data_IF_291891226580
#
_entry.id   IF_291891226580
#
_cell.length_a   1.000
_cell.length_b   1.000
_cell.length_c   1.000
_cell.angle_alpha   90.00
_cell.angle_beta   90.00
_cell.angle_gamma   90.00
#
_symmetry.space_group_name_H-M   'P 1'
#
loop_
_entity.id
_entity.type
_entity.pdbx_description
1 polymer ?
#
# COMPACT_ATOMS: atom_id res chain seq x y z
N UNK A 1 -25.55 27.48 -1.97
CA UNK A 1 -26.70 26.60 -1.74
C UNK A 1 -26.37 24.88 -1.95
N UNK A 2 -25.11 24.65 -0.60
CA UNK A 2 -24.77 23.40 -1.27
C UNK A 2 -25.95 22.30 -0.79
N UNK A 3 -25.63 21.53 -1.77
CA UNK A 3 -26.88 20.34 -2.23
C UNK A 3 -26.75 19.30 -0.48
N UNK A 4 -27.88 19.47 0.35
CA UNK A 4 -28.51 18.35 1.12
C UNK A 4 -27.96 16.93 0.81
N UNK A 5 -26.28 16.40 1.10
CA UNK A 5 -26.40 14.87 0.38
C UNK A 5 -26.68 13.98 1.24
N UNK A 6 -27.70 13.20 0.32
CA UNK A 6 -27.79 12.00 -0.17
C UNK A 6 -26.83 11.35 0.91
N UNK A 7 -26.96 10.70 2.04
CA UNK A 7 -26.25 9.36 2.63
C UNK A 7 -25.63 8.35 1.71
N UNK A 8 -24.69 8.41 1.32
CA UNK A 8 -24.12 7.37 0.54
C UNK A 8 -24.61 5.82 0.71
N UNK A 9 -24.59 5.66 2.11
CA UNK A 9 -24.84 4.13 2.99
C UNK A 9 -25.62 4.21 3.89
N UNK A 10 -26.86 3.51 3.92
CA UNK A 10 -27.70 3.62 5.43
C UNK A 10 -27.12 2.06 5.94
N UNK A 11 -26.46 1.55 4.85
CA UNK A 11 -26.00 0.25 5.74
C UNK A 11 -24.46 -0.07 5.51
N UNK A 12 -23.60 -0.71 6.31
CA UNK A 12 -22.24 -0.65 6.02
C UNK A 12 -21.92 -2.30 6.29
N UNK A 13 -20.88 -2.66 5.66
CA UNK A 13 -19.92 -3.89 5.37
C UNK A 13 -19.96 -4.28 7.20
N UNK A 14 -20.09 -5.48 7.31
CA UNK A 14 -19.34 -6.14 8.67
C UNK A 14 -18.02 -6.14 9.04
N UNK A 15 -17.37 -5.65 10.18
CA UNK A 15 -15.85 -5.59 10.05
C UNK A 15 -15.37 -4.02 9.77
N UNK A 16 -16.54 -3.60 9.04
CA UNK A 16 -15.91 -2.32 8.17
C UNK A 16 -15.63 -0.87 8.88
N UNK A 17 -14.88 -0.19 9.14
CA UNK A 17 -14.65 1.60 9.63
C UNK A 17 -15.48 2.65 8.93
N UNK A 18 -16.79 2.16 8.52
CA UNK A 18 -17.50 3.15 7.49
C UNK A 18 -18.07 3.84 8.54
N UNK A 19 -17.68 5.12 8.08
CA UNK A 19 -18.50 6.25 9.76
C UNK A 19 -17.55 6.66 10.72
N UNK A 20 -16.81 5.85 10.98
CA UNK A 20 -15.85 6.09 12.39
C UNK A 20 -15.17 7.33 12.22
N UNK A 21 -14.54 7.48 11.56
CA UNK A 21 -14.27 9.02 11.24
C UNK A 21 -14.88 10.17 10.44
N UNK A 22 -15.57 9.70 10.57
CA UNK A 22 -17.39 10.37 9.63
C UNK A 22 -17.55 10.08 8.30
N UNK A 23 -19.02 10.21 7.93
CA UNK A 23 -19.20 9.92 6.53
C UNK A 23 -18.78 10.53 5.44
N UNK A 24 -17.99 11.58 5.27
CA UNK A 24 -16.84 11.96 4.41
C UNK A 24 -15.86 11.96 4.39
N UNK A 25 -15.17 11.09 5.35
CA UNK A 25 -13.78 10.65 5.54
C UNK A 25 -12.87 9.96 4.14
N UNK A 26 -11.98 10.01 3.93
CA UNK A 26 -11.63 9.50 3.10
C UNK A 26 -9.70 9.11 3.43
N UNK A 27 -9.80 8.80 4.25
CA UNK A 27 -8.40 8.99 4.97
C UNK A 27 -8.28 7.44 5.95
N UNK A 28 -9.25 7.15 6.54
CA UNK A 28 -9.22 5.64 7.22
C UNK A 28 -8.67 5.54 8.19
N UNK A 29 -7.76 4.61 8.29
CA UNK A 29 -6.89 4.29 9.85
C UNK A 29 -6.28 5.40 9.88
N UNK A 30 -5.44 5.88 8.30
CA UNK A 30 -4.33 6.93 8.75
C UNK A 30 -5.08 7.64 9.47
N UNK A 31 -6.23 8.54 10.05
CA UNK A 31 -6.51 9.07 11.37
C UNK A 31 -5.61 9.02 12.41
N UNK A 32 -5.85 7.73 12.43
CA UNK A 32 -5.08 7.41 13.90
C UNK A 32 -3.32 7.74 14.12
N UNK A 33 -2.88 8.50 13.06
CA UNK A 33 -1.71 8.80 13.26
C UNK A 33 -1.69 10.66 13.50
N UNK A 34 -1.79 10.62 14.97
CA UNK A 34 -1.83 11.66 15.48
C UNK A 34 -0.77 12.24 15.59
N UNK A 35 -0.59 13.82 16.37
CA UNK A 35 0.55 14.72 16.42
C UNK A 35 1.46 13.91 17.60
N UNK A 36 0.74 13.49 18.41
CA UNK A 36 0.90 12.78 19.70
C UNK A 36 1.48 11.43 19.39
N UNK A 37 1.26 10.34 18.48
CA UNK A 37 1.52 9.29 18.31
C UNK A 37 2.83 9.91 17.96
N UNK A 38 3.27 10.71 16.73
CA UNK A 38 4.13 11.07 15.93
C UNK A 38 5.17 11.20 17.00
N UNK A 39 4.85 11.88 17.67
CA UNK A 39 6.23 12.39 18.83
C UNK A 39 6.58 11.16 19.52
N UNK A 40 5.52 10.30 19.77
CA UNK A 40 5.79 8.99 20.19
C UNK A 40 6.68 8.20 19.97
N UNK A 41 6.64 8.04 18.02
CA UNK A 41 7.40 7.53 17.29
C UNK A 41 8.72 7.88 17.41
N UNK A 42 8.84 9.17 16.98
CA UNK A 42 10.12 9.71 17.30
C UNK A 42 10.97 9.63 18.66
N UNK A 43 10.42 9.26 19.79
CA UNK A 43 10.83 9.10 20.98
C UNK A 43 11.52 7.63 20.77
N UNK A 44 11.30 6.64 19.82
CA UNK A 44 11.73 5.35 19.95
C UNK A 44 12.91 5.66 19.15
N UNK A 45 13.85 6.71 18.53
CA UNK A 45 15.21 6.87 17.78
C UNK A 45 15.94 6.96 18.69
N UNK A 46 16.79 5.63 19.12
CA UNK A 46 17.59 5.84 19.86
C UNK A 46 19.32 5.80 19.25
N UNK A 47 19.51 5.64 18.44
CA UNK A 47 20.87 5.14 17.59
C UNK A 47 20.90 6.32 16.57
N UNK A 48 20.02 6.41 15.75
CA UNK A 48 19.97 7.13 14.56
C UNK A 48 20.11 6.22 13.68
N UNK A 49 20.34 4.83 13.31
CA UNK A 49 20.26 4.08 12.00
C UNK A 49 19.15 4.44 11.40
N UNK A 50 19.58 3.98 10.27
CA UNK A 50 18.54 4.23 8.72
C UNK A 50 18.82 3.07 7.95
N UNK A 51 17.38 2.77 7.70
CA UNK A 51 17.14 1.89 6.98
C UNK A 51 16.13 1.68 5.66
N UNK A 52 16.66 1.35 4.21
CA UNK A 52 16.09 2.07 3.17
C UNK A 52 14.64 0.40 3.12
N UNK A 53 13.65 0.50 3.12
CA UNK A 53 12.51 -0.81 2.30
C UNK A 53 11.90 -0.59 1.24
N UNK A 54 12.71 0.43 0.67
CA UNK A 54 12.34 0.28 -0.99
C UNK A 54 13.00 -0.42 -1.78
N UNK A 55 12.58 -1.66 -2.82
CA UNK A 55 13.59 -2.05 -3.48
C UNK A 55 13.95 -0.78 -4.64
N UNK A 56 14.90 -1.14 -5.35
CA UNK A 56 15.30 -0.33 -6.89
C UNK A 56 13.89 -0.42 -7.75
N UNK A 57 13.72 0.75 -8.44
CA UNK A 57 12.25 0.75 -8.90
C UNK A 57 12.62 -0.35 -9.92
N UNK A 58 13.68 -1.30 -10.71
CA UNK A 58 13.94 -1.76 -11.39
C UNK A 58 13.52 -2.99 -11.61
N UNK A 59 13.18 -3.40 -10.14
CA UNK A 59 12.58 -4.87 -9.61
C UNK A 59 11.57 -4.78 -9.36
N UNK A 60 10.59 -5.85 -9.43
CA UNK A 60 10.80 -7.43 -9.53
C UNK A 60 12.21 -8.06 -11.21
N UNK A 61 11.78 -6.52 -11.68
CA UNK A 61 12.36 -6.57 -13.23
C UNK A 61 11.09 -7.77 -14.11
N UNK A 62 11.16 -7.29 -15.69
CA UNK A 62 10.39 -7.71 -16.57
C UNK A 62 8.86 -7.74 -16.65
N UNK A 63 8.28 -7.95 -17.40
CA UNK A 63 7.02 -7.85 -17.77
C UNK A 63 6.65 -9.36 -17.81
N UNK A 64 6.07 -10.04 -16.85
CA UNK A 64 5.06 -11.26 -16.47
C UNK A 64 4.01 -11.32 -17.66
N UNK A 65 3.94 -11.95 -18.75
CA UNK A 65 2.91 -12.17 -20.02
C UNK A 65 1.39 -11.79 -19.37
N UNK A 66 1.15 -12.53 -18.45
CA UNK A 66 -0.16 -12.73 -17.14
C UNK A 66 -0.21 -11.14 -16.40
N UNK A 67 1.23 -10.11 -16.15
CA UNK A 67 0.55 -9.11 -15.91
C UNK A 67 0.40 -7.87 -16.61
N UNK A 68 -0.72 -7.02 -16.24
CA UNK A 68 -1.12 -6.10 -16.95
C UNK A 68 0.01 -4.61 -16.39
N UNK A 69 0.87 -4.66 -15.81
CA UNK A 69 1.75 -3.89 -15.43
C UNK A 69 3.21 -3.69 -15.67
N UNK A 70 3.35 -3.01 -16.33
CA UNK A 70 4.69 -2.22 -17.29
C UNK A 70 5.71 -2.03 -15.75
N UNK A 71 7.08 -2.14 -16.37
CA UNK A 71 7.93 -2.30 -15.77
C UNK A 71 9.03 -0.65 -15.80
N UNK A 72 9.60 -0.05 -15.28
CA UNK A 72 9.88 0.95 -15.41
C UNK A 72 10.61 1.47 -16.40
N UNK A 73 10.16 2.56 -17.56
CA UNK A 73 10.86 2.71 -18.36
C UNK A 73 11.71 3.92 -18.42
N UNK A 74 12.55 4.36 -18.00
CA UNK A 74 14.18 5.58 -17.55
C UNK A 74 14.55 5.98 -19.17
N UNK A 75 14.22 7.10 -19.29
CA UNK A 75 14.56 7.58 -20.80
C UNK A 75 15.34 9.27 -20.13
N UNK A 76 16.08 9.31 -20.75
CA UNK A 76 16.91 10.81 -20.77
C UNK A 76 15.58 11.98 -21.62
N UNK A 77 15.40 13.05 -21.01
CA UNK A 77 14.71 13.98 -21.48
C UNK A 77 15.66 14.70 -23.07
N UNK A 78 14.53 15.45 -23.84
CA UNK A 78 15.44 16.35 -24.90
C UNK A 78 15.23 17.35 -25.21
N UNK A 79 16.15 18.34 -25.00
CA UNK A 79 15.94 20.07 -25.42
C UNK A 79 16.45 20.06 -26.87
N UNK A 80 15.57 20.90 -27.88
CA UNK A 80 16.58 21.00 -29.27
C UNK A 80 16.92 19.70 -29.67
N UNK A 81 16.59 18.37 -29.86
CA UNK A 81 17.04 17.44 -30.82
C UNK A 81 18.35 16.53 -29.59
N UNK A 82 18.88 17.18 -28.97
CA UNK A 82 20.08 16.92 -27.86
C UNK A 82 18.81 16.08 -26.13
N UNK A 83 20.06 14.96 -26.27
CA UNK A 83 19.41 14.38 -24.58
C UNK A 83 19.87 15.33 -23.74
N UNK A 84 19.02 15.42 -22.60
CA UNK A 84 19.88 16.12 -21.42
C UNK A 84 20.65 14.97 -20.33
N UNK A 85 21.99 14.30 -21.14
CA UNK A 85 22.46 13.91 -19.97
C UNK A 85 24.06 14.31 -19.94
N UNK A 86 24.63 15.05 -19.07
CA UNK A 86 26.07 15.74 -18.70
C UNK A 86 25.88 17.07 -19.94
N UNK A 87 24.60 18.06 -20.16
CA UNK A 87 24.38 18.38 -21.60
C UNK A 87 24.85 20.10 -20.93
N UNK A 88 25.79 21.14 -21.32
CA UNK A 88 26.52 21.97 -20.79
C UNK A 88 24.99 23.06 -21.25
N UNK A 89 24.76 23.26 -19.64
CA UNK A 89 24.01 24.38 -19.93
C UNK A 89 24.22 26.37 -19.85
N UNK A 90 25.66 26.18 -19.00
CA UNK A 90 26.21 27.22 -18.72
C UNK A 90 27.55 27.14 -18.90
N UNK A 91 28.62 27.68 -19.04
CA UNK A 91 29.82 27.89 -19.36
C UNK A 91 30.66 26.50 -17.72
N UNK A 92 29.77 26.75 -16.78
CA UNK A 92 30.16 25.99 -15.14
C UNK A 92 29.68 24.95 -14.94
N UNK A 93 27.93 25.12 -15.52
CA UNK A 93 26.94 24.15 -15.12
C UNK A 93 26.58 22.89 -16.54
N UNK A 94 26.32 21.85 -15.93
CA UNK A 94 26.05 20.92 -16.43
C UNK A 94 24.58 20.36 -16.48
N UNK A 95 23.49 19.80 -16.85
CA UNK A 95 22.39 19.24 -16.25
C UNK A 95 21.87 17.78 -17.36
N UNK A 96 21.41 17.13 -16.22
CA UNK A 96 21.15 15.55 -16.45
C UNK A 96 19.33 15.47 -16.25
N UNK A 97 18.46 15.33 -17.09
CA UNK A 97 17.37 15.34 -16.58
C UNK A 97 16.32 13.98 -17.13
N UNK A 98 15.38 13.58 -16.66
CA UNK A 98 15.15 12.21 -17.30
C UNK A 98 13.34 11.82 -16.39
N UNK A 99 13.02 10.80 -17.45
CA UNK A 99 11.32 10.32 -17.53
C UNK A 99 11.59 9.05 -17.14
N UNK A 100 10.37 8.84 -16.16
CA UNK A 100 10.33 7.37 -15.96
C UNK A 100 8.50 6.92 -16.39
N UNK A 101 8.53 6.26 -17.35
CA UNK A 101 6.78 5.61 -17.15
C UNK A 101 6.77 4.60 -16.54
N UNK A 102 5.92 3.52 -15.71
CA UNK A 102 5.97 2.77 -15.07
C UNK A 102 4.24 2.62 -14.39
N UNK A 103 4.18 1.51 -14.07
CA UNK A 103 3.00 0.96 -13.59
C UNK A 103 3.32 1.43 -11.78
N UNK A 104 2.13 2.33 -11.27
CA UNK A 104 1.80 2.75 -9.98
C UNK A 104 2.33 1.41 -8.94
N UNK A 105 1.85 0.26 -8.84
CA UNK A 105 2.19 -0.63 -8.16
C UNK A 105 2.69 -1.81 -8.95
N UNK A 106 4.34 -1.44 -9.60
CA UNK A 106 5.15 -2.19 -10.21
C UNK A 106 6.52 -2.63 -8.90
N UNK A 107 6.63 -2.05 -8.06
CA UNK A 107 7.85 -1.70 -7.56
C UNK A 107 7.17 -1.55 -5.69
N UNK A 108 8.18 -1.47 -4.89
CA UNK A 108 7.70 -1.10 -3.72
C UNK A 108 6.73 0.13 -3.50
N UNK A 109 5.29 0.10 -3.20
CA UNK A 109 4.33 0.81 -3.13
C UNK A 109 3.64 1.36 -2.06
N UNK A 110 2.32 2.24 -1.81
CA UNK A 110 1.13 1.93 -0.94
C UNK A 110 -0.09 2.18 -1.93
N UNK A 111 -0.76 1.08 -2.17
CA UNK A 111 -1.95 0.90 -2.80
C UNK A 111 -3.05 2.18 -1.15
N UNK A 112 -3.70 2.97 -2.41
CA UNK A 112 -4.59 4.15 -1.48
C UNK A 112 -5.93 3.04 -1.64
N UNK A 113 -7.00 3.95 -0.77
CA UNK A 113 -8.28 2.83 -0.71
C UNK A 113 -9.06 2.90 -1.81
N UNK A 114 -8.37 3.38 -2.63
CA UNK A 114 -9.24 3.59 -3.84
C UNK A 114 -9.19 2.20 -4.79
N UNK A 115 -7.92 1.23 -4.37
CA UNK A 115 -7.21 0.47 -5.33
C UNK A 115 -7.83 -0.72 -5.21
N UNK A 116 -8.56 -1.07 -4.32
CA UNK A 116 -9.68 -2.28 -3.93
C UNK A 116 -11.09 -1.73 -3.95
N UNK A 117 -12.02 -2.07 -4.37
CA UNK A 117 -13.79 -1.52 -3.93
C UNK A 117 -14.04 -3.53 -4.20
N UNK A 118 -15.39 -2.84 -3.83
CA UNK A 118 -16.23 -4.17 -3.59
C UNK A 118 -17.54 -3.72 -3.78
N UNK A 119 -18.35 -5.23 -4.13
CA UNK A 119 -19.77 -5.59 -4.69
C UNK A 119 -20.90 -5.49 -3.25
N UNK A 120 -21.52 -4.15 -3.17
CA UNK A 120 -22.09 -4.50 -1.79
C UNK A 120 -23.73 -3.50 -1.55
N UNK A 121 -24.26 -4.22 -0.91
CA UNK A 121 -25.66 -3.32 -0.93
C UNK A 121 -25.77 -2.49 0.23
N UNK A 122 -25.61 -1.10 -0.29
CA UNK A 122 -25.41 0.29 0.61
C UNK A 122 -26.91 0.41 1.54
N UNK A 123 -27.41 -0.01 1.05
CA UNK A 123 -29.16 0.46 1.38
C UNK A 123 -30.36 -0.75 1.56
N UNK A 124 -29.79 -1.66 1.81
CA UNK A 124 -30.67 -2.91 2.17
C UNK A 124 -31.69 -2.85 1.33
N UNK A 125 -31.64 -2.69 0.13
CA UNK A 125 -32.68 -2.91 -1.41
C UNK A 125 -32.61 -4.11 -1.82
N UNK A 126 -30.69 -5.43 -1.49
CA UNK A 126 -31.15 -6.26 -2.12
C UNK A 126 -30.52 -6.03 -3.42
N UNK A 127 -30.07 -5.09 -3.46
CA UNK A 127 -28.81 -4.46 -4.90
C UNK A 127 -27.36 -4.18 -4.86
N UNK A 128 -26.74 -5.13 -4.90
CA UNK A 128 -25.48 -4.79 -4.87
C UNK A 128 -24.70 -3.41 -5.79
N UNK A 129 -23.79 -2.96 -5.56
CA UNK A 129 -23.20 -1.71 -6.50
C UNK A 129 -21.55 -2.02 -6.32
N UNK A 130 -20.82 -1.45 -6.85
CA UNK A 130 -19.49 -1.07 -6.62
C UNK A 130 -19.00 0.12 -5.94
N UNK A 131 -18.73 -0.25 -4.66
CA UNK A 131 -18.50 0.53 -3.92
C UNK A 131 -16.79 0.42 -2.82
N UNK A 132 -16.32 1.53 -3.05
CA UNK A 132 -15.30 1.81 -2.23
C UNK A 132 -15.04 1.70 -0.66
N UNK A 133 -14.10 2.12 0.30
CA UNK A 133 -14.46 3.11 1.71
C UNK A 133 -15.43 3.82 1.72
N UNK A 134 -16.26 3.67 2.96
CA UNK A 134 -16.95 4.73 3.15
C UNK A 134 -18.14 5.50 2.11
N UNK A 135 -18.31 4.06 1.60
CA UNK A 135 -19.45 3.96 0.23
C UNK A 135 -19.50 4.55 -0.71
N UNK A 136 -17.99 5.37 -1.03
CA UNK A 136 -17.63 6.11 -1.97
C UNK A 136 -17.69 4.95 -3.72
N UNK A 137 -18.51 5.39 -4.60
CA UNK A 137 -19.14 4.65 -5.75
C UNK A 137 -18.54 4.61 -6.89
N UNK A 138 -17.87 3.73 -7.37
CA UNK A 138 -17.64 3.43 -9.16
C UNK A 138 -18.12 4.39 -10.14
N UNK A 139 -17.78 4.77 -10.89
CA UNK A 139 -17.87 5.19 -11.98
C UNK A 139 -18.95 6.97 -11.55
N UNK A 140 -18.75 6.93 -10.22
CA UNK A 140 -19.32 8.16 -9.64
C UNK A 140 -18.30 9.23 -9.12
N UNK A 141 -17.29 7.79 -8.10
CA UNK A 141 -16.24 9.28 -7.63
C UNK A 141 -14.94 8.18 -8.14
N UNK A 142 -15.17 7.72 -8.81
CA UNK A 142 -14.02 7.12 -8.85
C UNK A 142 -14.19 7.00 -10.58
N UNK A 143 -13.66 7.79 -11.33
CA UNK A 143 -13.83 7.50 -12.90
C UNK A 143 -12.82 6.80 -14.02
N UNK A 144 -13.63 5.98 -14.51
CA UNK A 144 -12.83 5.13 -15.53
C UNK A 144 -11.95 5.77 -16.78
N UNK A 145 -12.07 6.89 -16.77
CA UNK A 145 -11.70 7.44 -18.27
C UNK A 145 -12.45 7.44 -19.79
N UNK A 146 -11.89 7.63 -20.42
CA UNK A 146 -12.63 7.07 -21.92
C UNK A 146 -12.27 5.81 -22.43
N UNK A 147 -12.84 5.70 -23.62
CA UNK A 147 -12.07 4.43 -24.28
C UNK A 147 -11.00 4.44 -24.42
N UNK A 148 -9.95 5.16 -24.48
CA UNK A 148 -8.81 5.09 -25.00
C UNK A 148 -8.07 4.58 -23.42
N UNK A 149 -8.51 4.70 -22.13
CA UNK A 149 -8.00 4.75 -20.67
C UNK A 149 -7.32 6.00 -20.48
N UNK A 150 -7.31 7.13 -20.99
CA UNK A 150 -7.32 8.60 -20.60
C UNK A 150 -8.21 9.02 -19.71
N UNK A 151 -7.43 9.92 -18.87
CA UNK A 151 -8.64 10.80 -17.95
C UNK A 151 -9.59 10.20 -16.62
N UNK A 152 -8.88 8.65 -16.37
CA UNK A 152 -8.80 8.42 -15.36
C UNK A 152 -8.63 8.84 -13.89
N UNK A 153 -9.30 8.93 -12.90
CA UNK A 153 -8.95 9.50 -11.86
C UNK A 153 -10.04 8.84 -11.12
N UNK A 154 -9.17 9.52 -9.62
CA UNK A 154 -9.97 9.11 -8.00
C UNK A 154 -10.20 10.56 -8.05
N UNK A 155 -11.63 10.44 -7.88
CA UNK A 155 -12.13 12.28 -7.26
C UNK A 155 -12.39 11.94 -5.88
N UNK A 156 -12.24 11.30 -5.34
CA UNK A 156 -12.25 10.91 -3.95
C UNK A 156 -11.36 9.30 -3.47
N UNK A 157 -10.93 8.99 -2.23
CA UNK A 157 -10.15 8.13 -1.90
C UNK A 157 -8.65 8.09 -2.82
N UNK A 158 -8.45 9.19 -3.79
CA UNK A 158 -6.98 9.03 -4.09
C UNK A 158 -5.61 9.58 -3.26
N UNK A 159 -4.29 9.00 -3.33
CA UNK A 159 -3.48 8.45 -2.38
C UNK A 159 -3.21 10.23 -2.01
N UNK A 160 -3.09 11.09 -2.93
CA UNK A 160 -3.08 12.44 -2.15
C UNK A 160 -3.62 12.76 -0.69
N UNK A 161 -4.99 12.18 -0.22
CA UNK A 161 -5.38 11.92 0.97
C UNK A 161 -4.35 11.29 1.90
N UNK A 162 -3.75 10.47 1.81
CA UNK A 162 -3.20 9.81 2.56
C UNK A 162 -1.66 10.36 2.62
N UNK A 163 -1.31 10.91 1.74
CA UNK A 163 -0.42 12.08 1.91
C UNK A 163 -0.57 13.57 2.79
N UNK A 164 -1.30 13.51 2.87
CA UNK A 164 -1.83 14.30 3.99
C UNK A 164 -1.43 14.46 5.69
N UNK A 165 -1.67 13.05 5.63
CA UNK A 165 -0.70 12.58 6.88
C UNK A 165 0.46 12.25 6.85
N UNK A 166 1.78 12.41 5.78
CA UNK A 166 2.80 12.48 5.81
C UNK A 166 3.00 10.47 5.78
N UNK A 167 1.85 10.02 6.30
CA UNK A 167 2.35 8.81 6.93
C UNK A 167 3.73 8.38 7.68
N UNK A 168 3.84 9.57 8.58
CA UNK A 168 4.71 9.43 9.75
C UNK A 168 4.32 8.97 11.17
N UNK A 169 5.23 7.81 11.61
CA UNK A 169 4.29 7.18 12.43
C UNK A 169 5.48 5.87 13.29
N UNK A 170 4.81 4.92 13.83
CA UNK A 170 5.54 4.56 14.22
C UNK A 170 5.46 2.80 13.56
N UNK A 171 6.54 1.93 13.47
CA UNK A 171 6.71 0.96 12.50
C UNK A 171 7.09 -0.31 13.06
N UNK A 172 6.74 -0.82 13.76
CA UNK A 172 6.34 -2.21 14.16
C UNK A 172 6.61 -3.47 12.95
N UNK A 173 7.90 -3.74 13.30
CA UNK A 173 8.37 -5.18 12.29
C UNK A 173 8.05 -6.47 13.44
N UNK A 174 7.11 -7.49 12.79
CA UNK A 174 7.23 -9.23 12.87
C UNK A 174 8.32 -9.66 11.62
N UNK A 175 9.68 -10.56 12.26
CA UNK A 175 9.91 -11.27 11.96
C UNK A 175 9.49 -12.89 11.31
N UNK A 176 8.89 -13.01 10.03
CA UNK A 176 7.61 -14.02 9.86
C UNK A 176 9.29 -15.38 10.00
N UNK A 177 10.13 -14.96 9.04
CA UNK A 177 11.37 -15.44 8.61
C UNK A 177 11.66 -15.96 9.65
N UNK A 178 12.02 -15.78 10.89
CA UNK A 178 12.55 -16.38 12.18
C UNK A 178 11.60 -16.97 12.96
N UNK A 179 10.05 -16.60 12.57
CA UNK A 179 9.30 -17.50 13.73
C UNK A 179 8.97 -19.03 12.22
N UNK A 180 9.04 -18.80 11.38
CA UNK A 180 8.76 -20.02 10.32
C UNK A 180 9.35 -20.83 9.29
N UNK A 181 10.59 -19.86 9.22
CA UNK A 181 11.29 -19.92 7.75
C UNK A 181 11.06 -19.38 6.67
N UNK A 182 11.83 -19.36 5.75
CA UNK A 182 11.34 -18.87 4.29
C UNK A 182 9.86 -19.64 3.31
N UNK A 183 10.11 -20.88 3.38
CA UNK A 183 8.84 -21.30 2.73
C UNK A 183 7.60 -20.48 2.99
N UNK A 184 6.70 -20.91 1.90
CA UNK A 184 5.24 -20.69 1.80
C UNK A 184 4.38 -21.45 2.76
N UNK A 185 4.17 -20.35 3.61
CA UNK A 185 3.11 -20.72 4.99
C UNK A 185 1.83 -19.73 5.55
N UNK A 186 1.14 -20.14 5.53
CA UNK A 186 -0.67 -19.33 6.19
C UNK A 186 -0.34 -18.98 7.53
N UNK A 187 -0.33 -17.77 7.48
CA UNK A 187 -0.26 -17.40 9.21
C UNK A 187 -1.67 -16.67 9.50
N UNK A 188 -2.03 -17.65 10.47
CA UNK A 188 -3.50 -17.99 11.28
C UNK A 188 -3.26 -16.77 12.48
N UNK A 189 -4.65 -16.20 12.92
CA UNK A 189 -3.60 -15.12 14.12
C UNK A 189 -3.21 -16.03 15.27
N UNK A 190 -3.25 -16.76 15.68
CA UNK A 190 -2.50 -17.82 16.88
C UNK A 190 -1.10 -18.10 16.47
N UNK A 191 -0.81 -17.88 15.08
CA UNK A 191 0.65 -18.32 14.41
C UNK A 191 1.28 -16.30 14.51
N UNK A 192 0.70 -15.55 14.62
CA UNK A 192 0.97 -14.17 14.40
C UNK A 192 1.13 -14.02 15.32
N UNK A 193 0.07 -14.10 16.51
CA UNK A 193 0.31 -13.78 18.17
C UNK A 193 1.71 -14.63 18.70
N UNK A 194 1.81 -15.67 18.54
CA UNK A 194 2.95 -16.23 18.80
C UNK A 194 4.09 -15.64 18.41
N UNK A 195 4.26 -15.79 17.45
CA UNK A 195 5.42 -14.90 16.53
C UNK A 195 6.03 -13.94 17.62
N UNK A 196 4.26 -12.57 17.33
CA UNK A 196 4.72 -11.56 18.37
C UNK A 196 5.55 -11.78 19.89
N UNK A 197 5.12 -12.53 20.45
CA UNK A 197 5.36 -12.69 21.82
C UNK A 197 6.53 -13.39 22.11
N UNK A 198 7.17 -14.65 21.43
CA UNK A 198 8.39 -14.51 20.97
C UNK A 198 9.43 -14.08 20.74
N UNK A 199 9.07 -12.69 19.64
CA UNK A 199 10.03 -11.53 19.50
C UNK A 199 10.00 -10.07 20.46
N UNK A 200 8.86 -10.44 21.62
CA UNK A 200 8.82 -9.12 22.55
C UNK A 200 8.44 -7.85 21.64
N UNK A 201 7.61 -8.13 20.72
CA UNK A 201 6.62 -7.44 19.91
C UNK A 201 5.59 -6.87 20.38
N UNK A 202 5.42 -5.76 20.46
CA UNK A 202 4.04 -4.92 20.60
C UNK A 202 3.85 -3.77 19.56
N UNK A 203 2.16 -4.14 19.36
CA UNK A 203 1.51 -3.48 18.46
C UNK A 203 0.73 -2.48 19.38
N UNK A 204 0.48 -1.06 18.75
CA UNK A 204 -0.23 -0.68 19.47
C UNK A 204 -1.10 0.75 18.75
N UNK A 205 -2.24 1.21 18.43
CA UNK A 205 -2.96 2.02 18.10
C UNK A 205 -2.03 2.83 17.18
N UNK A 206 -2.89 3.11 16.00
CA UNK A 206 -1.19 3.98 15.46
C UNK A 206 -0.48 3.72 14.83
N UNK A 207 -0.15 2.24 15.31
CA UNK A 207 0.99 1.50 14.32
C UNK A 207 0.85 1.32 12.96
N UNK A 208 1.97 1.37 12.28
CA UNK A 208 2.35 0.59 10.73
C UNK A 208 2.41 -0.72 11.17
N UNK A 209 2.26 -1.69 10.49
CA UNK A 209 2.76 -3.53 11.05
C UNK A 209 3.52 -3.69 9.61
N UNK A 210 4.29 -4.03 10.07
CA UNK A 210 5.53 -4.87 8.82
C UNK A 210 6.01 -5.76 9.46
N UNK A 211 5.61 -6.53 8.13
CA UNK A 211 5.74 -8.26 7.64
C UNK A 211 6.72 -8.54 6.75
N UNK A 212 7.87 -9.18 7.77
CA UNK A 212 8.90 -9.68 6.87
C UNK A 212 9.06 -11.05 7.19
N UNK A 213 8.63 -11.38 5.62
CA UNK A 213 7.99 -12.73 5.11
C UNK A 213 9.36 -13.65 4.38
N UNK A 214 10.61 -12.50 4.01
CA UNK A 214 11.86 -13.29 3.32
C UNK A 214 11.24 -13.24 1.29
N UNK A 215 10.11 -12.66 1.30
CA UNK A 215 10.18 -13.23 -0.05
C UNK A 215 10.97 -11.60 -0.90
N UNK A 216 10.88 -10.48 -0.88
CA UNK A 216 12.12 -9.21 -0.63
C UNK A 216 13.55 -10.16 -1.11
N UNK A 217 13.39 -10.88 0.20
CA UNK A 217 15.03 -11.29 -0.52
C UNK A 217 15.11 -12.17 -1.78
N UNK A 218 14.05 -12.91 -1.46
CA UNK A 218 14.53 -14.28 -2.65
C UNK A 218 14.29 -13.46 -3.95
N UNK A 219 13.26 -12.05 -4.21
CA UNK A 219 13.19 -11.30 -5.24
C UNK A 219 14.33 -10.87 -5.60
N UNK A 220 14.82 -10.19 -5.03
CA UNK A 220 16.44 -9.51 -5.00
C UNK A 220 17.49 -10.41 -5.56
N UNK A 221 17.26 -11.37 -4.93
CA UNK A 221 18.07 -12.64 -5.37
C UNK A 221 18.09 -13.16 -6.72
N UNK A 222 17.18 -13.48 -7.27
CA UNK A 222 17.19 -13.47 -8.34
C UNK A 222 17.02 -12.71 -9.65
N UNK A 223 17.84 -11.43 -9.06
CA UNK A 223 18.46 -10.30 -10.06
C UNK A 223 17.58 -9.49 -11.33
N UNK A 224 16.24 -9.32 -11.12
CA UNK A 224 15.46 -8.70 -12.19
C UNK A 224 14.80 -9.56 -13.20
N UNK A 225 15.27 -11.28 -12.65
CA UNK A 225 14.53 -12.31 -13.42
C UNK A 225 13.98 -12.94 -12.59
N UNK A 226 12.87 -13.17 -12.13
CA UNK A 226 12.49 -13.45 -11.05
C UNK A 226 11.60 -14.73 -11.87
N UNK A 227 11.75 -16.06 -11.40
CA UNK A 227 11.08 -17.10 -11.39
C UNK A 227 9.94 -17.43 -10.64
N UNK A 228 8.17 -17.44 -11.21
CA UNK A 228 7.68 -16.84 -10.64
C UNK A 228 6.89 -18.54 -9.92
N UNK A 229 7.31 -19.58 -10.37
CA UNK A 229 7.01 -20.71 -9.97
C UNK A 229 7.93 -20.67 -8.74
N UNK A 230 8.97 -20.60 -8.65
CA UNK A 230 9.73 -20.55 -7.24
C UNK A 230 9.62 -19.50 -6.65
N UNK A 231 9.35 -18.60 -6.78
CA UNK A 231 8.44 -17.45 -5.54
C UNK A 231 7.44 -17.70 -4.82
N UNK A 232 6.84 -18.42 -5.98
CA UNK A 232 5.11 -18.94 -5.10
C UNK A 232 5.48 -19.52 -4.11
N UNK A 233 6.43 -20.53 -4.05
CA UNK A 233 7.09 -21.36 -2.89
C UNK A 233 7.65 -20.54 -1.21
N UNK A 234 7.99 -19.29 -1.74
CA UNK A 234 8.68 -18.59 -0.52
C UNK A 234 7.71 -17.44 -0.23
N UNK A 235 7.57 -17.06 1.40
CA UNK A 235 6.77 -16.17 1.89
C UNK A 235 6.19 -16.49 2.63
N UNK A 236 5.92 -16.26 3.86
CA UNK A 236 4.76 -15.96 5.11
C UNK A 236 3.86 -15.43 4.25
N UNK A 237 2.14 -15.64 4.11
CA UNK A 237 1.11 -14.91 3.73
C UNK A 237 0.46 -15.26 4.88
N UNK A 238 -0.76 -13.89 5.05
CA UNK A 238 -1.44 -13.54 5.95
C UNK A 238 -3.11 -14.58 5.86
N UNK A 239 -3.82 -15.12 6.83
CA UNK A 239 -4.85 -15.99 6.24
C UNK A 239 -5.39 -15.31 6.45
N UNK A 240 -5.95 -14.46 5.52
CA UNK A 240 -7.41 -13.56 4.96
C UNK A 240 -8.60 -13.77 5.35
N UNK A 241 -9.20 -15.50 5.39
CA UNK A 241 -10.22 -15.78 5.78
C UNK A 241 -10.54 -16.46 7.17
N UNK A 242 -9.03 -16.20 8.25
CA UNK A 242 -9.69 -15.84 9.72
C UNK A 242 -10.09 -15.12 10.21
N UNK A 243 -11.08 -15.38 10.84
CA UNK A 243 -11.91 -14.14 11.07
C UNK A 243 -11.12 -13.15 12.52
N UNK A 244 -10.32 -14.49 13.49
CA UNK A 244 -10.07 -13.97 14.48
C UNK A 244 -8.94 -12.52 14.16
N UNK A 245 -7.79 -13.37 12.81
CA UNK A 245 -6.38 -12.75 12.58
C UNK A 245 -7.62 -11.32 11.85
N UNK A 246 -8.46 -11.15 11.15
CA UNK A 246 -9.20 -9.85 10.72
C UNK A 246 -9.58 -8.34 12.30
N UNK A 247 -10.35 -9.56 13.21
CA UNK A 247 -11.38 -9.31 14.36
C UNK A 247 -9.58 -8.05 14.91
N UNK A 248 -8.28 -8.88 15.32
CA UNK A 248 -7.45 -8.80 15.87
C UNK A 248 -6.66 -7.08 14.95
N UNK A 249 -6.36 -7.47 13.89
CA UNK A 249 -6.17 -6.37 13.15
C UNK A 249 -6.92 -5.09 13.38
N UNK A 250 -8.37 -5.40 12.93
CA UNK A 250 -9.65 -4.02 13.48
C UNK A 250 -9.11 -3.58 14.77
N UNK A 251 -9.07 -4.48 15.77
CA UNK A 251 -9.21 -4.64 17.54
C UNK A 251 -7.70 -3.53 17.79
N UNK A 252 -6.59 -3.69 17.10
CA UNK A 252 -5.28 -3.66 17.47
C UNK A 252 -5.07 -1.79 17.12
N UNK A 253 -6.38 -0.89 15.99
CA UNK A 253 -5.90 -0.24 15.62
C UNK A 253 -4.64 0.35 14.53
N UNK A 254 -4.44 -1.00 13.85
CA UNK A 254 -3.53 -0.81 12.62
C UNK A 254 -3.71 0.18 11.56
N UNK A 255 -2.69 0.90 11.56
CA UNK A 255 -2.97 2.27 10.42
C UNK A 255 -2.54 1.52 8.75
N UNK A 256 -1.98 0.49 8.53
CA UNK A 256 -1.33 -0.01 7.81
C UNK A 256 -0.99 -1.59 8.34
N UNK A 257 -0.96 -2.45 7.08
CA UNK A 257 0.18 -3.81 7.04
C UNK A 257 0.68 -3.62 5.96
N UNK A 258 2.17 -3.99 6.24
CA UNK A 258 2.89 -3.85 4.95
C UNK A 258 4.27 -4.83 4.90
N UNK A 259 4.33 -5.86 3.81
CA UNK A 259 4.79 -6.51 3.77
C UNK A 259 6.11 -6.84 2.62
N UNK A 260 6.99 -7.59 2.75
CA UNK A 260 8.15 -7.55 1.60
C UNK A 260 7.49 -8.94 0.04
N UNK A 261 6.22 -9.01 0.42
CA UNK A 261 5.41 -10.23 -0.54
C UNK A 261 4.92 -8.79 -1.41
N UNK A 262 4.28 -9.92 -2.43
CA UNK A 262 3.63 -9.28 -3.92
C UNK A 262 2.03 -8.86 -3.13
N UNK A 263 1.46 -9.47 -2.30
CA UNK A 263 -0.03 -8.91 -1.74
C UNK A 263 0.12 -9.36 -0.41
N UNK A 264 -0.29 -8.21 0.40
CA UNK A 264 -0.60 -8.71 2.00
C UNK A 264 -2.04 -9.09 2.19
#
# INVERSE_FOLDING_TARGET
MSAAGQDRWTHRPDGSTWGDFGAHDQRGRMNLITPEKRLAAMREVQDGEVFVLSLPLDYPGGEPADSPRKAPRLVANSLGGQHLCNMPLTTSDVTCDDTVIMSLQYSTQWDALVHWGRQFDTDGSGETRAVYYNGYRAHEHVKCGDEHGEGFRAEALGIQNMAETGVQGRGVLVNLVKAFGRERQWIDHDMLMQAMTDQKVEVREGDMLLLYTGYGDALMAANRKPDEEELAKVGAVLKGADQRLLDWIDEAGITAVISDNQAV
#
